data_IF_637086923894
#
_entry.id   IF_637086923894
#
_cell.length_a   1.000
_cell.length_b   1.000
_cell.length_c   1.000
_cell.angle_alpha   90.00
_cell.angle_beta   90.00
_cell.angle_gamma   90.00
#
_symmetry.space_group_name_H-M   'P 1'
#
loop_
_entity.id
_entity.type
_entity.pdbx_description
1 polymer ?
#
# COMPACT_ATOMS: atom_id res chain seq x y z
N UNK A 1 14.31 1.42 10.49
CA UNK A 1 13.44 0.83 9.45
C UNK A 1 14.16 1.61 8.12
N UNK A 2 13.89 1.04 7.23
CA UNK A 2 14.21 2.32 6.21
C UNK A 2 13.23 3.51 5.69
N UNK A 3 13.93 4.37 5.49
CA UNK A 3 12.96 5.61 5.32
C UNK A 3 12.00 5.53 3.87
N UNK A 4 12.60 4.91 3.45
CA UNK A 4 11.62 4.58 1.80
C UNK A 4 10.22 3.58 2.23
N UNK A 5 10.93 2.31 3.11
CA UNK A 5 9.48 1.60 3.58
C UNK A 5 8.72 2.12 4.69
N UNK A 6 9.54 3.26 5.59
CA UNK A 6 8.31 4.01 6.54
C UNK A 6 7.38 4.79 5.62
N UNK A 7 8.32 5.35 4.57
CA UNK A 7 7.16 6.10 3.95
C UNK A 7 5.93 5.20 2.85
N UNK A 8 6.48 3.93 2.02
CA UNK A 8 5.49 3.45 1.87
C UNK A 8 4.20 2.67 2.97
N UNK A 9 4.75 2.72 3.79
CA UNK A 9 3.68 2.15 4.57
C UNK A 9 2.82 3.43 5.38
N UNK A 10 3.25 3.89 5.48
CA UNK A 10 2.47 5.38 5.61
C UNK A 10 1.72 5.99 4.17
N UNK A 11 1.99 5.56 3.33
CA UNK A 11 1.40 5.80 1.74
C UNK A 11 0.25 4.74 1.71
N UNK A 12 0.44 3.55 2.14
CA UNK A 12 -0.30 2.33 2.26
C UNK A 12 -1.61 2.56 3.21
N UNK A 13 -1.29 3.45 4.52
CA UNK A 13 -2.21 3.81 5.86
C UNK A 13 -3.15 5.00 4.58
N UNK A 14 -2.62 5.71 4.23
CA UNK A 14 -3.63 6.75 3.91
C UNK A 14 -4.68 6.19 2.56
N UNK A 15 -3.71 6.11 1.56
CA UNK A 15 -4.60 4.86 0.12
C UNK A 15 -5.74 4.37 1.04
N UNK A 16 -5.57 3.33 1.97
CA UNK A 16 -6.51 2.27 2.48
C UNK A 16 -7.51 3.20 3.33
N UNK A 17 -7.39 4.18 4.32
CA UNK A 17 -8.21 5.00 4.97
C UNK A 17 -8.90 5.77 4.25
N UNK A 18 -8.60 6.55 3.09
CA UNK A 18 -9.10 7.50 2.08
C UNK A 18 -10.36 6.54 1.40
N UNK A 19 -10.05 4.81 0.67
CA UNK A 19 -10.95 3.63 0.56
C UNK A 19 -11.82 3.52 1.07
N UNK A 20 -11.53 3.48 2.63
CA UNK A 20 -12.87 3.18 3.33
C UNK A 20 -13.02 4.03 3.71
N UNK A 21 -12.60 5.26 3.95
CA UNK A 21 -13.89 6.53 4.01
C UNK A 21 -15.16 6.61 3.21
N UNK A 22 -14.38 6.73 1.50
CA UNK A 22 -15.25 6.55 0.29
C UNK A 22 -16.46 5.70 0.36
N UNK A 23 -15.82 4.27 0.78
CA UNK A 23 -16.88 2.88 0.48
C UNK A 23 -18.01 3.11 1.92
N UNK A 24 -17.61 3.82 2.64
CA UNK A 24 -18.42 4.26 4.03
C UNK A 24 -19.55 4.96 3.19
N UNK A 25 -19.14 6.10 2.32
CA UNK A 25 -20.12 7.25 1.72
C UNK A 25 -20.74 6.54 0.36
N UNK A 26 -20.27 5.81 0.12
CA UNK A 26 -20.99 4.91 -1.13
C UNK A 26 -21.56 3.68 -1.52
N UNK A 27 -22.60 3.59 -1.97
CA UNK A 27 -23.34 2.29 -1.60
C UNK A 27 -22.40 1.60 -3.12
N UNK A 28 -21.60 0.99 -2.97
CA UNK A 28 -20.67 0.26 -3.80
C UNK A 28 -20.72 -1.11 -3.57
N UNK A 29 -20.73 -2.12 -4.81
CA UNK A 29 -21.21 -2.96 -5.05
C UNK A 29 -20.27 -4.21 -4.24
N UNK A 30 -20.16 -4.91 -3.59
CA UNK A 30 -19.45 -5.45 -2.55
C UNK A 30 -18.35 -6.30 -3.33
N UNK A 31 -18.64 -6.66 -4.87
CA UNK A 31 -17.74 -6.77 -5.20
C UNK A 31 -16.42 -6.32 -5.90
N UNK A 32 -16.76 -5.12 -6.14
CA UNK A 32 -15.94 -3.72 -6.57
C UNK A 32 -15.03 -3.71 -5.77
N UNK A 33 -15.53 -3.59 -4.42
CA UNK A 33 -14.62 -3.23 -3.33
C UNK A 33 -13.64 -4.14 -2.93
N UNK A 34 -13.79 -5.24 -2.97
CA UNK A 34 -13.01 -6.63 -2.99
C UNK A 34 -11.87 -6.46 -3.46
N UNK A 35 -11.93 -6.15 -4.53
CA UNK A 35 -11.12 -6.29 -6.15
C UNK A 35 -10.28 -5.59 -5.65
N UNK A 36 -10.80 -3.86 -5.75
CA UNK A 36 -9.91 -3.16 -5.89
C UNK A 36 -9.12 -2.82 -4.00
N UNK A 37 -9.44 -3.39 -3.56
CA UNK A 37 -8.69 -3.57 -2.03
C UNK A 37 -7.72 -4.84 -2.24
N UNK A 38 -7.82 -5.72 -3.16
CA UNK A 38 -6.75 -6.64 -3.35
C UNK A 38 -5.52 -6.08 -4.17
N UNK A 39 -6.36 -5.19 -5.37
CA UNK A 39 -5.50 -4.50 -6.32
C UNK A 39 -4.19 -3.81 -5.12
N UNK A 40 -4.29 -2.98 -4.99
CA UNK A 40 -3.82 -2.08 -3.67
C UNK A 40 -3.05 -2.82 -2.92
N UNK A 41 -3.66 -3.24 -2.07
CA UNK A 41 -2.37 -4.16 -1.11
C UNK A 41 -1.31 -5.05 -1.93
N UNK A 42 -2.02 -5.43 -3.53
CA UNK A 42 -0.94 -5.96 -4.13
C UNK A 42 0.12 -4.95 -4.61
N UNK A 43 0.05 -3.89 -5.12
CA UNK A 43 0.37 -2.81 -4.86
C UNK A 43 1.80 -2.32 -4.47
N UNK A 44 1.16 -2.66 -2.97
CA UNK A 44 2.00 -1.90 -1.75
C UNK A 44 2.89 -3.02 -1.53
N UNK A 45 2.26 -4.36 -1.42
CA UNK A 45 3.19 -5.10 -0.92
C UNK A 45 4.54 -5.75 -1.83
N UNK A 46 4.25 -5.27 -3.34
CA UNK A 46 5.27 -4.77 -4.25
C UNK A 46 5.97 -4.13 -4.29
N UNK A 47 5.49 -2.73 -3.94
CA UNK A 47 6.52 -1.37 -3.58
C UNK A 47 7.48 -1.94 -1.85
N UNK A 48 7.20 -2.37 -1.16
CA UNK A 48 7.59 -3.02 0.03
C UNK A 48 8.59 -3.74 -0.43
N UNK A 49 8.50 -4.81 -1.53
CA UNK A 49 9.60 -5.93 -1.11
C UNK A 49 10.17 -4.91 -2.28
N UNK A 50 10.19 -4.45 -3.19
CA UNK A 50 11.74 -3.13 -4.45
C UNK A 50 11.70 -2.38 -3.22
N UNK A 51 11.69 -2.16 -2.16
CA UNK A 51 12.26 -1.46 -1.40
C UNK A 51 13.55 -2.36 -0.19
N UNK A 52 12.72 -2.83 -0.21
CA UNK A 52 13.86 -4.16 0.82
C UNK A 52 14.87 -4.68 -0.02
N UNK A 53 14.59 -4.72 -1.40
CA UNK A 53 15.81 -4.95 -2.42
C UNK A 53 16.40 -4.00 -2.69
N UNK A 54 15.88 -2.93 -2.79
CA UNK A 54 16.99 -1.74 -3.00
C UNK A 54 17.89 -1.69 -1.37
N UNK A 55 17.63 -1.79 -0.21
CA UNK A 55 18.32 -1.91 1.11
C UNK A 55 19.31 -2.89 0.79
N UNK A 56 18.93 -4.04 0.49
CA UNK A 56 19.65 -5.06 0.53
C UNK A 56 20.97 -4.55 -0.82
N UNK A 57 20.95 -4.14 -1.63
CA UNK A 57 21.75 -3.79 -2.63
C UNK A 57 22.53 -2.60 -2.34
N UNK A 58 21.86 -1.39 -1.36
CA UNK A 58 22.64 -0.53 -1.12
C UNK A 58 24.43 -0.36 -0.56
N UNK A 59 25.25 -0.08 -0.92
CA UNK A 59 26.46 -0.12 0.07
C UNK A 59 26.15 0.56 1.29
N UNK A 60 26.37 -0.51 2.49
CA UNK A 60 26.45 -0.56 3.81
C UNK A 60 27.66 0.44 4.24
N UNK A 61 27.25 1.96 4.60
CA UNK A 61 28.15 3.02 4.91
C UNK A 61 28.52 3.24 6.23
#
# INVERSE_FOLDING_TARGET
>A
MSKLLEYIKCQRFIVKSELDYHWSNMNLNISQSDFLDKTISCVFDSLEKIAESIEEIKPKT
#
